data_IF_244783835579
#
_entry.id   IF_244783835579
#
_cell.length_a   1.000
_cell.length_b   1.000
_cell.length_c   1.000
_cell.angle_alpha   90.00
_cell.angle_beta   90.00
_cell.angle_gamma   90.00
#
_symmetry.space_group_name_H-M   'P 1'
#
loop_
_entity.id
_entity.type
_entity.pdbx_description
1 polymer ?
#
# COMPACT_ATOMS: atom_id res chain seq x y z
N UNK A 1 10.71 27.61 3.01
CA UNK A 1 9.49 27.90 1.75
C UNK A 1 8.46 27.40 2.09
N UNK A 2 7.22 28.58 2.71
CA UNK A 2 5.86 27.85 2.80
C UNK A 2 5.78 27.20 1.66
N UNK A 3 4.74 26.06 2.06
CA UNK A 3 4.33 25.05 1.07
C UNK A 3 3.01 25.58 1.37
N UNK A 4 2.46 25.78 -0.27
CA UNK A 4 0.77 26.57 -0.13
C UNK A 4 -0.23 25.72 0.08
N UNK A 5 -1.69 26.33 0.94
CA UNK A 5 -2.06 25.75 1.31
C UNK A 5 -3.22 25.03 0.46
N UNK A 6 -3.05 23.84 0.73
CA UNK A 6 -4.48 22.89 0.00
C UNK A 6 -5.51 23.13 1.07
N UNK A 7 -6.46 23.91 0.25
CA UNK A 7 -7.60 23.80 0.66
C UNK A 7 -9.16 22.94 -0.14
N UNK A 8 -10.23 22.36 0.40
CA UNK A 8 -11.13 21.45 0.21
C UNK A 8 -11.70 22.01 -1.06
N UNK A 9 -12.18 21.11 -1.90
CA UNK A 9 -13.29 21.01 -3.00
C UNK A 9 -14.06 19.89 -3.21
N UNK A 10 -15.05 19.98 -2.61
CA UNK A 10 -16.33 18.86 -2.20
C UNK A 10 -16.66 18.11 -3.47
N UNK A 11 -17.10 16.72 -3.43
CA UNK A 11 -17.63 16.14 -4.07
C UNK A 11 -16.65 14.97 -5.22
N UNK A 12 -17.00 13.66 -4.51
CA UNK A 12 -16.78 12.50 -5.43
C UNK A 12 -16.45 11.30 -4.95
N UNK A 13 -16.49 10.80 -3.75
CA UNK A 13 -15.94 9.85 -2.58
C UNK A 13 -17.29 8.99 -2.17
N UNK A 14 -18.07 9.07 -2.15
CA UNK A 14 -19.25 8.52 -1.37
C UNK A 14 -19.32 7.25 -1.60
N UNK A 15 -18.78 6.18 -2.53
CA UNK A 15 -19.88 5.01 -3.41
C UNK A 15 -18.64 3.75 -2.62
N UNK A 16 -17.85 3.91 -2.10
CA UNK A 16 -17.32 2.53 -1.70
C UNK A 16 -17.18 2.28 -0.21
N UNK A 17 -17.51 3.37 0.35
CA UNK A 17 -17.47 2.45 1.74
C UNK A 17 -19.02 2.17 2.75
N UNK A 18 -20.02 2.89 2.12
CA UNK A 18 -21.04 1.86 2.26
C UNK A 18 -21.43 0.25 2.73
N UNK A 19 -20.60 0.16 1.38
CA UNK A 19 -20.45 -1.41 1.53
C UNK A 19 -19.59 -2.40 2.52
N UNK A 20 -18.74 -1.40 3.12
CA UNK A 20 -18.33 -2.31 4.22
C UNK A 20 -19.25 -1.69 5.23
N UNK A 21 -19.57 -0.18 5.20
CA UNK A 21 -20.28 0.20 6.72
C UNK A 21 -21.49 -0.96 6.83
N UNK A 22 -22.45 -1.46 5.72
CA UNK A 22 -23.93 -2.36 5.71
C UNK A 22 -23.44 -3.31 6.25
N UNK A 23 -21.79 -4.32 6.53
CA UNK A 23 -21.69 -5.44 6.86
C UNK A 23 -22.00 -5.42 8.28
N UNK A 24 -21.57 -4.37 9.23
CA UNK A 24 -20.95 -3.91 10.31
C UNK A 24 -22.16 -3.60 11.47
N UNK A 25 -23.62 -4.04 10.98
CA UNK A 25 -24.56 -3.96 11.98
C UNK A 25 -24.35 -2.55 13.01
N UNK A 26 -24.89 -1.53 12.57
CA UNK A 26 -25.15 -0.44 13.69
C UNK A 26 -26.23 0.64 12.84
N UNK A 27 -27.51 0.32 13.10
CA UNK A 27 -28.52 1.42 12.64
C UNK A 27 -29.60 0.80 13.12
N UNK A 28 -30.41 0.84 13.94
CA UNK A 28 -31.90 0.54 14.43
C UNK A 28 -32.89 1.27 13.02
N UNK A 29 -33.60 0.99 12.58
CA UNK A 29 -34.89 1.13 12.43
C UNK A 29 -35.84 0.27 11.49
N UNK A 30 -37.21 -0.21 11.46
CA UNK A 30 -38.37 -0.55 11.38
C UNK A 30 -38.38 -1.21 9.99
N UNK A 31 -39.21 -2.24 10.08
CA UNK A 31 -40.00 -2.99 9.18
C UNK A 31 -40.48 -2.43 7.97
N UNK A 32 -40.53 -2.34 6.55
CA UNK A 32 -41.60 -2.77 5.99
C UNK A 32 -41.37 -4.31 5.05
N UNK A 33 -42.43 -4.96 5.28
CA UNK A 33 -42.22 -6.84 4.47
C UNK A 33 -42.09 -5.98 3.32
N UNK A 34 -41.81 -6.81 2.33
CA UNK A 34 -42.15 -7.50 0.73
C UNK A 34 -40.94 -8.99 0.39
N UNK A 35 -41.59 -9.70 0.20
CA UNK A 35 -41.82 -11.17 -1.03
C UNK A 35 -40.25 -11.77 -1.10
N UNK A 36 -39.95 -12.62 -0.78
CA UNK A 36 -39.22 -13.58 -1.76
C UNK A 36 -38.59 -13.75 -2.61
N UNK A 37 -37.63 -14.09 -2.69
CA UNK A 37 -36.62 -14.64 -4.26
C UNK A 37 -35.65 -15.21 -3.46
N UNK A 38 -35.60 -16.70 -3.12
CA UNK A 38 -34.32 -17.24 -3.01
C UNK A 38 -33.77 -17.81 -4.06
N UNK A 39 -32.31 -17.60 -4.26
CA UNK A 39 -31.62 -18.48 -5.03
C UNK A 39 -29.99 -18.01 -4.99
N UNK A 40 -29.37 -19.27 -4.62
CA UNK A 40 -27.98 -19.34 -4.35
C UNK A 40 -26.83 -18.43 -5.01
N UNK A 41 -25.95 -17.96 -3.95
CA UNK A 41 -24.96 -17.54 -4.57
C UNK A 41 -23.72 -17.87 -3.08
N UNK A 42 -23.14 -18.66 -3.18
CA UNK A 42 -21.98 -19.08 -2.30
C UNK A 42 -20.78 -18.11 -2.59
N UNK A 43 -20.58 -17.25 -1.81
CA UNK A 43 -19.52 -16.24 -1.27
C UNK A 43 -18.27 -17.19 -1.34
N UNK A 44 -17.28 -17.56 -2.30
CA UNK A 44 -15.96 -18.17 -2.25
C UNK A 44 -15.27 -16.71 -1.95
N UNK A 45 -14.12 -17.19 -1.01
CA UNK A 45 -12.91 -16.28 -0.99
C UNK A 45 -12.25 -16.10 -1.75
N UNK A 46 -11.55 -14.59 -1.90
CA UNK A 46 -11.32 -14.60 -3.53
C UNK A 46 -9.88 -14.38 -2.55
N UNK A 47 -8.88 -15.47 -2.71
CA UNK A 47 -7.86 -15.51 -2.31
C UNK A 47 -7.24 -14.50 -3.64
N UNK A 48 -6.11 -13.43 -3.00
CA UNK A 48 -4.81 -13.13 -3.74
C UNK A 48 -4.33 -13.81 -4.20
N UNK A 49 -4.00 -14.70 -5.28
CA UNK A 49 -3.52 -15.65 -5.70
C UNK A 49 -2.86 -14.72 -7.01
N UNK A 50 -1.83 -14.92 -7.67
CA UNK A 50 -1.45 -14.93 -9.26
C UNK A 50 -2.19 -15.63 -10.09
N UNK A 51 -3.31 -15.58 -10.63
CA UNK A 51 -3.91 -15.81 -12.11
C UNK A 51 -3.01 -16.11 -13.08
N UNK A 52 -2.83 -17.49 -12.90
CA UNK A 52 -2.61 -18.19 -14.24
C UNK A 52 -3.87 -17.93 -15.54
N UNK A 53 -3.67 -17.80 -16.48
CA UNK A 53 -5.28 -17.26 -17.14
C UNK A 53 -5.98 -18.74 -17.52
N UNK A 54 -7.19 -18.60 -17.33
CA UNK A 54 -8.13 -19.42 -18.02
C UNK A 54 -7.78 -19.91 -19.19
N UNK A 55 -7.85 -21.25 -19.37
CA UNK A 55 -7.91 -21.41 -20.79
C UNK A 55 -9.01 -21.63 -21.65
N UNK A 56 -8.81 -20.93 -22.95
CA UNK A 56 -10.03 -21.20 -23.90
C UNK A 56 -9.57 -22.23 -24.95
N UNK A 57 -10.41 -23.42 -25.32
CA UNK A 57 -9.94 -24.35 -26.23
C UNK A 57 -10.56 -23.95 -27.54
N UNK A 58 -9.50 -23.29 -28.38
CA UNK A 58 -9.68 -23.46 -29.44
C UNK A 58 -8.21 -23.51 -30.25
N UNK A 59 -8.57 -24.92 -31.16
CA UNK A 59 -7.26 -25.19 -32.51
C UNK A 59 -5.75 -25.02 -31.92
N UNK A 60 -5.45 -26.70 -32.60
CA UNK A 60 -4.10 -26.65 -33.05
C UNK A 60 -3.33 -25.62 -33.51
N UNK A 61 -2.75 -24.72 -32.67
CA UNK A 61 -1.85 -23.37 -32.99
C UNK A 61 -0.71 -23.22 -31.78
N UNK A 62 0.65 -23.35 -31.78
CA UNK A 62 1.27 -22.97 -30.49
C UNK A 62 1.21 -21.98 -30.02
N UNK A 63 -0.19 -21.80 -29.20
CA UNK A 63 -0.50 -21.10 -28.57
C UNK A 63 0.78 -20.35 -27.23
N UNK A 64 1.61 -19.16 -27.58
CA UNK A 64 2.59 -18.44 -26.83
C UNK A 64 1.95 -18.38 -25.16
N UNK A 65 1.47 -18.79 -24.38
CA UNK A 65 1.36 -18.39 -23.12
C UNK A 65 1.87 -16.77 -22.80
N UNK A 66 1.03 -16.10 -23.48
CA UNK A 66 1.60 -14.66 -22.65
C UNK A 66 1.48 -14.42 -21.02
N UNK A 67 2.53 -14.78 -20.64
CA UNK A 67 2.55 -14.28 -19.15
C UNK A 67 2.05 -12.92 -18.22
N UNK A 68 1.12 -13.13 -17.89
CA UNK A 68 0.29 -11.72 -17.33
C UNK A 68 0.56 -11.47 -15.69
N UNK A 69 1.86 -10.69 -15.66
CA UNK A 69 1.85 -10.13 -14.11
C UNK A 69 0.85 -9.18 -13.64
N UNK A 70 0.85 -9.52 -12.08
CA UNK A 70 0.11 -7.90 -11.30
C UNK A 70 1.45 -7.56 -10.78
N UNK A 71 2.07 -6.65 -11.15
CA UNK A 71 3.23 -5.69 -10.18
C UNK A 71 2.48 -4.44 -9.22
N UNK A 72 3.46 -4.22 -7.97
CA UNK A 72 3.05 -3.32 -7.02
C UNK A 72 4.21 -2.67 -6.77
N UNK A 73 4.79 -1.85 -6.46
CA UNK A 73 5.84 -1.44 -5.94
C UNK A 73 6.92 -1.99 -5.25
N UNK A 74 6.25 -2.49 -4.27
CA UNK A 74 6.23 -3.54 -3.15
C UNK A 74 7.18 -4.89 -3.75
N UNK A 75 6.50 -5.49 -4.73
CA UNK A 75 6.41 -6.74 -5.25
C UNK A 75 7.79 -6.54 -5.95
N UNK A 76 8.04 -5.62 -6.73
CA UNK A 76 8.97 -4.92 -7.87
C UNK A 76 10.41 -4.73 -6.77
N UNK A 77 10.16 -4.03 -5.60
CA UNK A 77 11.69 -3.97 -4.81
C UNK A 77 11.62 -5.61 -3.68
N UNK A 78 10.65 -6.52 -3.80
CA UNK A 78 11.02 -7.45 -3.26
C UNK A 78 12.14 -8.53 -3.83
N UNK A 79 11.56 -8.54 -5.51
CA UNK A 79 12.19 -8.92 -6.53
C UNK A 79 13.40 -8.58 -6.95
N UNK A 80 14.28 -7.42 -6.92
CA UNK A 80 14.96 -6.82 -7.28
C UNK A 80 16.04 -6.65 -5.48
N UNK A 81 15.57 -7.49 -4.45
CA UNK A 81 16.30 -6.98 -3.26
C UNK A 81 16.88 -8.60 -3.57
N UNK A 82 15.73 -9.55 -3.83
CA UNK A 82 16.36 -11.25 -3.89
C UNK A 82 15.04 -11.89 -4.38
N UNK A 83 15.49 -12.56 -5.97
CA UNK A 83 14.52 -13.08 -6.87
C UNK A 83 13.84 -14.35 -5.98
N UNK A 84 14.84 -15.19 -5.18
CA UNK A 84 14.36 -16.61 -4.33
C UNK A 84 13.27 -16.00 -3.57
N UNK A 85 13.84 -14.73 -2.72
CA UNK A 85 12.50 -14.55 -1.65
C UNK A 85 11.12 -14.26 -2.66
N UNK A 86 10.98 -13.32 -3.74
CA UNK A 86 9.86 -13.09 -4.13
C UNK A 86 9.25 -14.37 -4.47
N UNK A 87 10.35 -15.15 -5.08
CA UNK A 87 9.79 -16.75 -5.29
C UNK A 87 8.81 -17.07 -3.95
N UNK A 88 9.04 -17.47 -2.97
CA UNK A 88 8.77 -17.62 -1.84
C UNK A 88 7.36 -17.16 -1.69
N UNK A 89 7.42 -15.68 -1.35
CA UNK A 89 6.44 -14.79 -1.23
C UNK A 89 5.49 -14.51 -2.05
N UNK A 90 5.65 -14.92 -3.60
CA UNK A 90 4.57 -13.99 -4.44
C UNK A 90 4.09 -15.30 -5.00
N UNK A 91 5.16 -16.32 -5.63
CA UNK A 91 4.58 -17.70 -6.35
C UNK A 91 4.24 -18.41 -5.51
N UNK A 92 4.91 -19.56 -4.53
CA UNK A 92 4.76 -20.24 -3.68
C UNK A 92 3.67 -19.59 -2.54
N UNK A 93 3.56 -18.61 -2.22
CA UNK A 93 3.07 -17.89 -1.29
C UNK A 93 3.32 -18.71 0.02
N UNK A 94 4.54 -18.82 0.69
CA UNK A 94 4.99 -19.90 1.85
C UNK A 94 4.30 -19.09 2.92
N UNK A 95 3.92 -20.13 4.04
CA UNK A 95 3.82 -18.16 4.94
C UNK A 95 4.70 -18.28 5.81
N UNK A 96 4.48 -16.67 6.18
CA UNK A 96 5.56 -16.39 6.89
C UNK A 96 4.98 -15.88 8.06
N UNK A 97 5.51 -15.43 9.27
CA UNK A 97 4.78 -14.74 10.61
C UNK A 97 4.94 -13.29 10.89
N UNK A 98 3.79 -13.53 11.30
CA UNK A 98 3.22 -11.22 11.19
C UNK A 98 4.52 -10.42 11.47
N UNK A 99 4.99 -9.61 11.12
CA UNK A 99 5.92 -8.77 11.38
C UNK A 99 5.40 -7.68 12.47
N UNK A 100 5.57 -7.73 13.36
CA UNK A 100 5.67 -6.77 14.72
C UNK A 100 5.45 -4.77 13.97
N UNK A 101 6.82 -4.78 13.89
CA UNK A 101 6.81 -3.48 12.67
C UNK A 101 5.75 -3.28 11.51
N UNK A 102 5.43 -4.22 11.25
CA UNK A 102 4.54 -3.81 9.75
C UNK A 102 3.36 -3.38 10.35
N UNK A 103 3.20 -4.58 11.62
CA UNK A 103 1.70 -4.80 11.91
C UNK A 103 1.35 -3.11 13.33
N UNK A 104 2.10 -2.18 13.54
CA UNK A 104 2.45 -1.70 14.09
C UNK A 104 2.20 -0.47 12.51
N UNK A 105 3.25 -0.28 12.05
CA UNK A 105 2.54 0.48 10.36
C UNK A 105 1.21 0.57 10.39
N UNK A 106 0.67 -0.99 9.50
CA UNK A 106 -0.48 -1.00 9.32
C UNK A 106 -1.43 -0.06 10.49
N UNK A 107 -1.29 -0.55 11.76
CA UNK A 107 -2.13 0.70 12.82
C UNK A 107 -2.07 2.14 12.26
N UNK A 108 -0.86 2.76 12.34
CA UNK A 108 -0.76 4.03 11.86
C UNK A 108 -1.23 4.57 10.95
N UNK A 109 -0.90 3.56 9.90
CA UNK A 109 -1.78 4.20 8.61
C UNK A 109 -3.37 4.52 8.77
N UNK A 110 -3.57 3.25 9.24
CA UNK A 110 -5.33 3.32 9.37
C UNK A 110 -5.81 4.05 10.75
N UNK A 111 -5.22 4.83 11.65
CA UNK A 111 -4.99 6.00 12.85
C UNK A 111 -4.89 7.32 11.62
N UNK A 112 -3.50 7.25 10.83
CA UNK A 112 -3.58 8.59 9.78
C UNK A 112 -4.77 8.84 9.13
N UNK A 113 -5.35 7.41 8.48
CA UNK A 113 -6.63 7.66 7.46
C UNK A 113 -7.93 8.32 7.92
N UNK A 114 -8.38 7.77 9.37
CA UNK A 114 -9.67 7.82 9.68
C UNK A 114 -9.74 9.21 10.32
N UNK A 115 -7.90 9.84 11.11
CA UNK A 115 -8.16 11.04 11.02
C UNK A 115 -8.92 12.34 10.64
N UNK A 116 -8.86 12.05 9.20
CA UNK A 116 -9.17 13.11 8.33
C UNK A 116 -10.79 12.64 8.11
N UNK A 117 -11.39 11.63 9.06
CA UNK A 117 -12.45 11.59 9.20
C UNK A 117 -13.34 12.76 10.07
N UNK A 118 -12.49 13.17 11.24
CA UNK A 118 -12.99 14.26 12.28
C UNK A 118 -13.08 16.12 11.72
N UNK A 119 -13.59 16.45 12.03
CA UNK A 119 -13.63 17.64 11.83
C UNK A 119 -11.98 18.43 11.55
N UNK A 120 -11.78 19.46 11.01
CA UNK A 120 -10.13 20.03 11.03
C UNK A 120 -9.97 19.97 12.31
N UNK A 121 -10.67 21.11 13.43
CA UNK A 121 -10.52 21.71 14.36
C UNK A 121 -9.76 20.07 15.64
N UNK A 122 -10.69 19.30 15.36
CA UNK A 122 -10.26 18.40 16.19
C UNK A 122 -9.30 17.05 15.42
N UNK A 123 -8.80 17.55 14.68
CA UNK A 123 -7.55 16.52 13.95
C UNK A 123 -6.05 17.00 14.54
N UNK A 124 -6.00 16.30 16.06
CA UNK A 124 -4.76 17.08 16.57
C UNK A 124 -4.28 15.55 17.01
N UNK A 125 -2.92 15.56 18.14
CA UNK A 125 -2.34 14.48 18.72
C UNK A 125 -3.17 13.50 19.65
N UNK A 126 -3.60 14.22 20.50
CA UNK A 126 -4.28 13.81 21.36
C UNK A 126 -5.58 12.73 20.71
N UNK A 127 -6.46 13.32 19.69
CA UNK A 127 -7.45 12.59 18.74
C UNK A 127 -6.84 11.48 18.05
N UNK A 128 -6.00 11.50 17.72
CA UNK A 128 -5.05 9.99 16.88
C UNK A 128 -4.65 9.25 17.58
N UNK A 129 -3.97 9.84 19.15
CA UNK A 129 -3.82 8.41 20.08
C UNK A 129 -5.10 8.05 20.81
N UNK A 130 -5.94 8.59 21.12
CA UNK A 130 -7.37 8.24 21.58
C UNK A 130 -8.30 6.96 20.44
N UNK A 131 -7.55 7.12 18.85
CA UNK A 131 -8.19 6.35 18.35
C UNK A 131 -6.95 4.80 18.47
N UNK A 132 -6.25 4.74 18.87
CA UNK A 132 -5.07 3.50 18.65
C UNK A 132 -5.59 2.28 19.72
N UNK A 133 -6.52 2.71 20.48
CA UNK A 133 -6.70 1.07 21.51
C UNK A 133 -7.75 0.71 20.71
N UNK A 134 -8.50 1.51 20.22
CA UNK A 134 -9.90 0.70 19.11
C UNK A 134 -9.63 0.04 18.25
N UNK A 135 -8.89 0.72 17.03
CA UNK A 135 -8.08 0.47 15.97
C UNK A 135 -7.26 -1.00 16.33
N UNK A 136 -6.34 -0.84 17.64
CA UNK A 136 -5.67 -2.36 17.87
C UNK A 136 -6.89 -3.14 17.78
N UNK A 137 -7.52 -3.34 18.94
CA UNK A 137 -8.80 -4.17 19.22
C UNK A 137 -9.54 -4.50 17.83
N UNK A 138 -9.66 -4.30 16.93
CA UNK A 138 -9.96 -4.57 15.59
C UNK A 138 -9.12 -5.56 15.11
N UNK A 139 -7.57 -4.47 14.94
CA UNK A 139 -6.63 -5.53 14.42
C UNK A 139 -6.63 -6.78 14.70
N UNK A 140 -6.51 -6.74 16.41
CA UNK A 140 -6.83 -8.30 17.11
C UNK A 140 -7.53 -8.97 16.58
N UNK A 141 -8.71 -8.58 16.67
CA UNK A 141 -9.98 -9.19 16.03
C UNK A 141 -9.36 -10.00 15.02
N UNK A 142 -9.23 -9.56 13.69
CA UNK A 142 -8.83 -9.73 12.58
C UNK A 142 -7.67 -10.76 12.49
N UNK A 143 -6.63 -10.40 13.47
CA UNK A 143 -5.21 -11.72 13.62
C UNK A 143 -5.08 -12.18 15.13
N UNK A 144 -5.72 -12.90 15.54
CA UNK A 144 -5.37 -13.25 17.06
C UNK A 144 -3.89 -13.45 17.51
N UNK A 145 -3.14 -13.97 16.67
CA UNK A 145 -1.58 -14.56 16.47
C UNK A 145 -1.04 -12.80 17.06
N UNK A 146 -1.62 -11.44 16.98
CA UNK A 146 -0.63 -10.62 17.49
C UNK A 146 -0.68 -10.25 18.54
N UNK A 147 -2.16 -10.91 19.68
CA UNK A 147 -1.20 -10.85 21.01
C UNK A 147 -0.40 -11.63 21.39
N UNK A 148 0.44 -12.70 20.96
CA UNK A 148 1.19 -13.30 22.06
C UNK A 148 2.94 -12.58 21.08
N UNK A 149 2.43 -11.66 19.64
CA UNK A 149 4.05 -11.12 19.56
C UNK A 149 3.96 -9.68 20.32
N UNK A 150 2.68 -9.28 20.91
CA UNK A 150 2.85 -8.40 21.65
C UNK A 150 2.12 -8.14 23.27
N UNK A 151 2.86 -9.08 24.21
CA UNK A 151 2.86 -9.10 25.16
C UNK A 151 2.59 -8.08 26.04
N UNK A 152 3.14 -6.92 25.61
CA UNK A 152 3.30 -5.66 26.48
C UNK A 152 2.58 -4.15 25.68
N UNK A 153 1.32 -4.26 26.23
CA UNK A 153 0.65 -3.51 25.58
C UNK A 153 1.02 -2.18 25.76
N UNK A 154 1.55 -1.81 26.84
CA UNK A 154 1.80 -0.08 27.29
C UNK A 154 3.21 0.03 26.58
N UNK A 155 3.99 -1.00 25.98
CA UNK A 155 5.13 -0.34 25.49
C UNK A 155 4.37 -0.08 23.68
N UNK A 156 3.76 -1.29 23.61
CA UNK A 156 3.44 -1.49 21.91
C UNK A 156 2.59 0.50 21.94
N UNK A 157 1.58 1.21 22.75
CA UNK A 157 1.11 2.13 22.37
C UNK A 157 1.89 3.23 23.01
N UNK A 158 3.40 3.54 23.84
CA UNK A 158 3.76 4.08 24.15
C UNK A 158 4.86 4.04 22.73
N UNK A 159 5.05 3.23 21.68
CA UNK A 159 5.84 3.36 20.41
C UNK A 159 5.05 4.21 19.57
N UNK A 160 3.74 3.39 19.26
CA UNK A 160 2.61 4.35 18.56
C UNK A 160 2.36 5.73 18.72
N UNK A 161 1.96 6.11 19.89
CA UNK A 161 2.66 7.40 20.48
C UNK A 161 3.62 8.32 20.36
N UNK A 162 4.75 8.34 20.35
CA UNK A 162 5.96 8.56 19.93
C UNK A 162 5.98 8.17 17.93
N UNK A 163 5.36 7.98 17.25
CA UNK A 163 4.99 7.71 15.38
C UNK A 163 4.11 8.48 15.63
N UNK A 164 2.69 9.06 15.99
CA UNK A 164 2.00 9.83 16.12
C UNK A 164 2.23 11.26 16.45
N UNK A 165 3.36 11.56 17.14
CA UNK A 165 3.48 12.64 17.65
C UNK A 165 4.88 13.26 17.05
N UNK A 166 5.39 12.48 16.15
CA UNK A 166 6.14 12.63 14.80
C UNK A 166 5.78 13.06 13.83
N UNK A 167 4.65 12.31 13.21
CA UNK A 167 3.60 12.76 12.64
C UNK A 167 3.42 14.40 12.69
N UNK A 168 2.75 14.85 13.40
CA UNK A 168 2.37 16.01 14.33
C UNK A 168 3.38 17.07 13.98
N UNK A 169 4.95 16.90 13.99
CA UNK A 169 6.05 17.23 13.97
C UNK A 169 6.15 18.06 12.45
N UNK A 170 5.71 17.30 11.42
CA UNK A 170 6.09 16.97 10.36
C UNK A 170 5.09 17.99 9.27
N UNK A 171 3.55 17.98 9.52
CA UNK A 171 1.80 18.03 9.29
C UNK A 171 1.05 19.00 10.22
N UNK A 172 0.71 19.94 9.59
CA UNK A 172 -0.56 19.84 10.43
C UNK A 172 -2.03 19.89 9.99
N UNK A 173 -2.83 18.55 9.84
CA UNK A 173 -3.75 17.70 9.24
C UNK A 173 -4.95 19.16 9.67
N UNK A 174 -5.53 19.58 10.40
CA UNK A 174 -6.07 20.86 10.69
C UNK A 174 -6.13 21.77 9.17
N UNK A 175 -4.68 22.09 8.81
CA UNK A 175 -4.81 23.33 7.53
C UNK A 175 -5.33 22.92 6.31
N UNK A 176 -5.35 21.49 5.89
CA UNK A 176 -5.77 21.24 4.82
C UNK A 176 -6.99 19.79 4.97
N UNK A 177 -7.50 19.39 3.67
CA UNK A 177 -8.09 18.29 3.68
C UNK A 177 -7.75 16.99 2.54
N UNK A 178 -7.59 15.93 2.92
CA UNK A 178 -6.86 14.96 2.03
C UNK A 178 -8.19 14.50 1.46
N UNK A 179 -7.68 14.62 -0.52
CA UNK A 179 -8.55 14.08 -1.30
C UNK A 179 -9.18 13.41 -1.39
N UNK A 180 -7.90 12.31 -1.26
CA UNK A 180 -8.09 10.78 -1.37
C UNK A 180 -7.20 9.85 -0.42
N UNK A 181 -7.75 8.99 0.44
CA UNK A 181 -6.96 7.64 1.08
C UNK A 181 -7.08 7.07 0.94
N UNK A 182 -5.76 6.17 1.29
CA UNK A 182 -5.79 4.87 0.72
C UNK A 182 -6.75 4.14 -0.70
N UNK A 183 -6.10 4.67 -1.76
CA UNK A 183 -6.67 5.32 -3.12
C UNK A 183 -6.08 4.17 -4.12
N UNK A 184 -6.81 3.38 -4.29
CA UNK A 184 -6.71 1.95 -4.88
C UNK A 184 -6.14 2.46 -6.36
N UNK A 185 -4.85 2.43 -7.03
CA UNK A 185 -4.20 2.79 -8.19
C UNK A 185 -4.39 1.44 -9.43
N UNK A 186 -4.57 1.26 -10.54
CA UNK A 186 -4.88 0.18 -11.36
C UNK A 186 -4.58 0.52 -12.27
N UNK A 187 -3.59 0.22 -13.25
CA UNK A 187 -3.61 0.07 -14.74
C UNK A 187 -3.18 -0.78 -15.82
N UNK A 188 -3.62 -1.55 -16.82
CA UNK A 188 -2.82 -2.20 -17.88
C UNK A 188 -1.26 -1.04 -18.48
N UNK A 189 0.33 -1.45 -18.17
CA UNK A 189 0.92 -0.86 -19.00
C UNK A 189 1.14 -1.44 -20.44
N UNK A 190 0.97 -2.88 -20.64
CA UNK A 190 1.17 -3.16 -21.80
C UNK A 190 0.16 -4.75 -21.79
N UNK A 191 0.10 -5.41 -22.77
CA UNK A 191 -0.49 -6.70 -22.85
C UNK A 191 -0.34 -7.61 -21.96
N UNK A 192 1.15 -7.81 -20.74
CA UNK A 192 1.75 -8.06 -20.00
C UNK A 192 2.03 -8.02 -18.74
N UNK A 193 1.84 -6.49 -18.78
CA UNK A 193 1.80 -5.78 -16.99
C UNK A 193 0.87 -5.22 -16.46
N UNK A 194 -0.14 -5.61 -15.98
CA UNK A 194 -0.59 -4.91 -15.09
C UNK A 194 -0.28 -4.44 -13.54
N UNK A 195 0.10 -2.86 -13.97
CA UNK A 195 0.52 -2.21 -12.37
C UNK A 195 -0.68 -1.79 -11.48
N UNK A 196 -0.68 -1.97 -10.19
CA UNK A 196 -1.19 -1.42 -8.97
C UNK A 196 -0.82 -1.18 -7.88
N UNK A 197 -1.55 -0.60 -7.00
CA UNK A 197 -0.67 0.53 -6.04
C UNK A 197 -1.66 0.91 -4.90
N UNK A 198 -1.62 1.01 -3.71
CA UNK A 198 -2.22 1.74 -2.40
C UNK A 198 -1.54 2.90 -2.59
N UNK A 199 -2.40 3.86 -2.46
CA UNK A 199 -1.52 5.64 -2.26
C UNK A 199 -2.09 5.36 -0.64
N UNK A 200 -1.58 6.10 0.07
CA UNK A 200 -1.60 6.65 1.60
C UNK A 200 -2.55 7.90 1.85
N UNK A 201 -2.25 8.65 1.02
CA UNK A 201 -2.77 9.87 0.76
C UNK A 201 -2.56 10.82 -0.80
N UNK A 202 -3.92 11.53 -1.48
CA UNK A 202 -3.49 12.23 -2.01
C UNK A 202 -4.40 13.55 -1.78
N UNK A 203 -3.44 14.82 -1.81
CA UNK A 203 -4.09 15.82 -1.84
C UNK A 203 -4.21 17.13 -3.18
N UNK A 204 -5.42 17.46 -3.48
CA UNK A 204 -5.09 18.33 -4.72
C UNK A 204 -5.75 19.67 -4.04
N UNK A 205 -4.74 20.26 -4.67
CA UNK A 205 -5.07 21.90 -4.17
C UNK A 205 -6.38 23.18 -4.84
N UNK A 206 -6.95 23.83 -4.53
CA UNK A 206 -8.18 24.70 -5.64
C UNK A 206 -7.10 24.90 -7.14
N UNK A 207 -5.69 24.88 -6.75
CA UNK A 207 -5.26 25.01 -8.35
C UNK A 207 -5.07 23.76 -9.24
N UNK A 208 -5.71 22.64 -8.78
CA UNK A 208 -5.41 21.53 -9.37
C UNK A 208 -4.12 21.12 -9.55
N UNK A 209 -3.33 21.77 -8.52
CA UNK A 209 -1.58 20.65 -8.32
C UNK A 209 -2.32 19.59 -7.56
N UNK A 210 -1.08 18.35 -7.80
CA UNK A 210 -1.40 17.10 -6.64
C UNK A 210 -0.68 17.16 -6.02
N UNK A 211 -0.71 16.39 -5.05
CA UNK A 211 0.94 16.23 -3.51
C UNK A 211 0.76 14.88 -3.43
N UNK A 212 1.31 13.72 -3.27
CA UNK A 212 1.39 12.71 -3.18
C UNK A 212 1.99 12.29 -1.87
N UNK A 213 1.51 11.23 -0.77
CA UNK A 213 2.52 11.46 0.18
C UNK A 213 2.15 9.79 0.93
N UNK A 214 2.85 9.12 1.54
CA UNK A 214 3.36 7.77 1.83
C UNK A 214 4.02 7.95 2.91
N UNK A 215 3.28 7.49 4.02
CA UNK A 215 3.97 7.33 5.28
C UNK A 215 4.78 6.16 5.30
N UNK A 216 5.89 6.55 6.23
CA UNK A 216 6.85 5.05 6.61
C UNK A 216 6.98 4.92 7.80
N UNK A 217 6.67 4.05 8.97
CA UNK A 217 7.09 3.98 10.60
C UNK A 217 8.45 3.79 10.86
N UNK A 218 9.30 3.72 10.15
CA UNK A 218 10.51 3.52 10.19
C UNK A 218 11.29 4.81 10.07
N UNK A 219 12.81 4.58 10.15
CA UNK A 219 13.31 6.36 9.81
C UNK A 219 13.70 6.70 8.54
N UNK A 220 13.96 7.62 8.42
CA UNK A 220 14.51 7.78 6.91
C UNK A 220 15.87 7.24 6.55
N UNK A 221 16.19 6.97 5.25
CA UNK A 221 17.46 6.69 4.89
C UNK A 221 18.52 7.57 4.72
N UNK A 222 20.01 7.41 4.43
CA UNK A 222 20.81 8.35 4.77
C UNK A 222 21.02 9.42 3.62
N UNK A 223 21.00 10.11 3.91
CA UNK A 223 21.28 11.92 2.75
C UNK A 223 22.15 10.85 1.56
N UNK A 224 21.06 10.66 0.24
CA UNK A 224 21.80 10.04 -1.06
C UNK A 224 21.45 9.01 -1.16
N UNK A 225 20.65 7.92 -0.25
CA UNK A 225 19.99 6.78 -0.02
C UNK A 225 18.34 6.98 -0.11
N UNK A 226 18.36 8.30 -1.07
CA UNK A 226 16.24 7.82 -0.98
C UNK A 226 15.98 7.74 -2.15
N UNK A 227 16.42 7.69 -3.18
CA UNK A 227 16.44 7.16 -4.88
C UNK A 227 15.18 5.79 -4.69
N UNK A 228 15.44 4.62 -3.94
CA UNK A 228 14.91 4.11 -3.85
C UNK A 228 13.68 3.82 -3.14
N UNK A 229 13.70 4.64 -2.17
CA UNK A 229 12.15 5.52 -1.42
C UNK A 229 11.10 6.31 -2.28
N UNK A 230 12.01 7.07 -2.92
CA UNK A 230 11.24 7.87 -3.78
C UNK A 230 10.84 7.10 -5.15
N UNK A 231 11.38 6.08 -5.97
CA UNK A 231 11.02 5.55 -6.66
C UNK A 231 9.51 4.44 -6.60
N UNK A 232 9.19 4.12 -5.57
CA UNK A 232 8.44 4.02 -4.72
C UNK A 232 6.87 5.18 -5.55
N UNK A 233 6.96 6.35 -5.00
CA UNK A 233 6.39 7.39 -4.95
C UNK A 233 6.22 7.76 -6.79
N UNK A 234 7.39 7.54 -7.32
CA UNK A 234 7.57 7.84 -8.92
C UNK A 234 6.52 6.97 -9.42
N UNK A 235 6.13 5.47 -9.06
CA UNK A 235 5.38 4.93 -9.66
C UNK A 235 3.89 5.28 -8.98
N UNK A 236 3.74 5.51 -8.26
CA UNK A 236 2.69 6.26 -7.89
C UNK A 236 1.97 7.58 -8.86
N UNK A 237 2.97 8.31 -8.99
CA UNK A 237 3.17 9.57 -9.59
C UNK A 237 3.03 9.08 -10.65
N UNK A 238 3.45 7.93 -11.70
CA UNK A 238 3.20 7.75 -12.92
C UNK A 238 1.42 7.15 -12.89
N UNK A 239 1.39 6.11 -12.32
CA UNK A 239 -0.11 6.06 -12.50
C UNK A 239 -0.88 6.81 -12.26
N UNK A 240 -1.44 7.44 -11.59
CA UNK A 240 -1.62 8.87 -10.88
C UNK A 240 -1.82 9.54 -12.65
N UNK A 241 -0.51 10.20 -13.36
CA UNK A 241 -1.10 10.77 -14.02
C UNK A 241 -1.17 10.10 -15.80
N UNK A 242 -0.80 9.01 -15.70
CA UNK A 242 -1.74 7.66 -16.97
C UNK A 242 -3.22 7.73 -16.87
N UNK A 243 -3.44 7.73 -15.35
CA UNK A 243 -5.77 7.43 -15.15
C UNK A 243 -5.84 9.17 -15.17
N UNK A 244 -5.00 9.96 -14.64
CA UNK A 244 -5.61 11.64 -14.55
C UNK A 244 -5.19 12.96 -15.68
N UNK A 245 -4.52 12.18 -16.48
CA UNK A 245 -3.61 13.59 -17.18
C UNK A 245 -2.82 14.39 -16.39
N UNK A 246 -2.27 14.32 -15.77
CA UNK A 246 -1.67 15.00 -14.88
C UNK A 246 -0.73 14.68 -14.16
N UNK A 247 0.37 15.32 -13.62
CA UNK A 247 1.63 14.56 -13.39
C UNK A 247 1.72 15.28 -11.70
N UNK A 248 1.80 14.84 -10.85
CA UNK A 248 2.02 15.40 -9.38
C UNK A 248 2.62 16.08 -9.31
N UNK A 249 2.84 17.70 -8.63
CA UNK A 249 3.25 18.94 -8.21
C UNK A 249 4.73 18.50 -7.35
N UNK A 250 4.24 17.22 -6.38
CA UNK A 250 5.02 17.02 -5.20
C UNK A 250 4.39 15.90 -4.50
N UNK A 251 6.03 14.80 -4.26
CA UNK A 251 6.07 13.75 -3.93
C UNK A 251 6.55 13.58 -2.42
N UNK A 252 5.96 13.19 -1.07
CA UNK A 252 6.35 13.42 0.14
C UNK A 252 6.26 11.89 0.49
N UNK A 253 7.76 11.89 1.10
CA UNK A 253 7.57 10.20 2.19
C UNK A 253 7.74 10.81 3.52
N UNK A 254 6.87 10.97 4.63
CA UNK A 254 7.33 11.21 5.69
C UNK A 254 7.92 9.88 6.65
N UNK A 255 8.73 9.89 7.04
CA UNK A 255 9.31 8.67 7.95
C UNK A 255 9.02 9.46 9.56
N UNK A 256 8.14 8.82 10.07
CA UNK A 256 7.87 8.78 11.18
C UNK A 256 8.62 8.45 12.26
N UNK A 257 9.68 7.54 11.95
CA UNK A 257 10.57 7.20 12.75
C UNK A 257 11.60 7.99 13.37
N UNK A 258 11.70 9.19 12.73
CA UNK A 258 12.81 10.50 12.93
C UNK A 258 12.31 11.82 12.83
N UNK A 259 11.08 11.35 12.39
CA UNK A 259 10.22 12.99 12.10
C UNK A 259 10.79 13.74 10.59
N UNK A 260 11.30 12.93 9.95
CA UNK A 260 11.90 13.65 8.79
C UNK A 260 10.51 13.19 7.05
N UNK A 261 10.61 14.73 6.25
CA UNK A 261 10.40 14.06 5.09
C UNK A 261 11.39 14.37 4.26
N UNK A 262 11.33 13.41 3.40
CA UNK A 262 11.91 12.98 1.89
C UNK A 262 10.88 13.38 0.91
N UNK A 263 11.27 14.78 0.16
CA UNK A 263 10.24 15.18 -0.81
C UNK A 263 11.15 15.47 -2.24
N UNK A 264 10.06 15.16 -3.49
CA UNK A 264 10.81 15.00 -4.83
C UNK A 264 9.47 15.73 -5.82
N UNK A 265 9.65 16.65 -6.57
CA UNK A 265 9.06 17.12 -7.94
C UNK A 265 9.25 17.02 -9.08
N UNK A 266 8.32 15.55 -9.44
CA UNK A 266 8.47 14.75 -10.48
C UNK A 266 8.78 15.52 -11.62
N UNK A 267 9.23 15.55 -12.88
CA UNK A 267 9.31 15.70 -14.36
C UNK A 267 8.76 14.21 -15.22
N UNK A 268 8.15 14.96 -16.00
CA UNK A 268 7.52 13.93 -17.66
C UNK A 268 8.53 13.16 -18.07
N UNK A 269 10.10 13.03 -17.69
CA UNK A 269 11.02 12.63 -18.47
C UNK A 269 11.47 11.89 -17.40
N UNK A 270 11.26 12.43 -15.84
CA UNK A 270 11.65 11.11 -14.46
C UNK A 270 10.49 9.90 -14.49
N UNK A 271 9.28 10.34 -15.00
CA UNK A 271 8.54 8.99 -14.87
C UNK A 271 8.35 8.60 -16.03
N UNK A 272 8.83 8.83 -17.12
CA UNK A 272 9.32 7.84 -18.59
C UNK A 272 10.08 6.88 -18.25
N UNK A 273 11.33 7.94 -17.50
CA UNK A 273 12.22 6.81 -17.50
C UNK A 273 12.00 5.79 -16.42
N UNK A 274 11.18 6.14 -15.31
CA UNK A 274 10.27 5.15 -14.23
C UNK A 274 9.63 4.29 -14.65
N UNK A 275 8.65 4.17 -15.81
CA UNK A 275 8.19 3.31 -16.32
C UNK A 275 9.00 2.33 -17.12
N UNK A 276 10.07 3.12 -17.82
CA UNK A 276 10.94 2.27 -18.57
C UNK A 276 11.46 1.06 -17.89
N UNK A 277 11.95 1.34 -16.44
CA UNK A 277 12.55 0.50 -15.44
C UNK A 277 11.58 -0.31 -15.10
N UNK A 278 10.66 0.09 -14.94
CA UNK A 278 9.80 -0.89 -14.43
C UNK A 278 9.58 -1.85 -15.11
N UNK A 279 9.11 -1.72 -16.78
CA UNK A 279 9.11 -2.72 -17.63
C UNK A 279 10.04 -3.73 -17.55
N UNK A 280 11.26 -3.18 -17.80
CA UNK A 280 12.61 -3.88 -17.39
C UNK A 280 12.66 -5.01 -16.42
N UNK A 281 12.08 -4.28 -15.36
CA UNK A 281 11.78 -5.69 -14.11
C UNK A 281 10.61 -6.44 -14.20
N UNK A 282 9.96 -6.20 -14.90
CA UNK A 282 8.67 -6.97 -15.43
C UNK A 282 9.17 -8.19 -16.26
N UNK A 283 9.73 -7.89 -17.45
CA UNK A 283 10.66 -8.79 -18.02
C UNK A 283 11.50 -9.62 -17.35
N UNK A 284 12.07 -8.89 -16.63
CA UNK A 284 13.15 -10.34 -15.79
C UNK A 284 12.25 -10.76 -15.00
N UNK A 285 11.17 -10.30 -14.25
CA UNK A 285 10.28 -10.99 -13.58
C UNK A 285 9.86 -12.20 -14.53
N UNK A 286 9.35 -11.80 -15.68
CA UNK A 286 8.74 -12.77 -16.58
C UNK A 286 9.66 -14.00 -17.11
N UNK A 287 10.90 -13.53 -17.36
CA UNK A 287 12.09 -14.10 -17.90
C UNK A 287 12.20 -15.09 -16.46
N UNK A 288 12.02 -15.16 -15.21
CA UNK A 288 12.20 -16.37 -13.86
C UNK A 288 11.01 -16.84 -13.80
N UNK A 289 10.20 -16.37 -14.11
CA UNK A 289 8.82 -17.38 -14.10
C UNK A 289 9.05 -18.54 -15.42
N UNK A 290 8.79 -17.81 -16.44
CA UNK A 290 9.40 -19.10 -17.49
C UNK A 290 10.07 -20.28 -17.17
N UNK A 291 11.45 -19.38 -17.24
CA UNK A 291 12.01 -20.55 -16.25
C UNK A 291 12.18 -21.26 -14.86
N UNK A 292 11.03 -20.89 -14.84
CA UNK A 292 11.41 -21.42 -12.89
C UNK A 292 12.85 -21.08 -12.45
N UNK A 293 13.63 -19.91 -12.83
CA UNK A 293 14.30 -19.95 -12.35
C UNK A 293 15.20 -18.42 -11.53
N UNK A 294 15.06 -18.73 -9.90
CA UNK A 294 14.75 -17.54 -8.85
C UNK A 294 16.23 -17.95 -8.27
N UNK A 295 17.17 -16.77 -8.54
CA UNK A 295 18.62 -17.49 -7.80
C UNK A 295 18.35 -16.28 -6.48
N UNK A 296 19.36 -16.76 -5.06
CA UNK A 296 18.78 -15.95 -4.35
C UNK A 296 20.25 -14.68 -4.27
N UNK A 297 19.89 -13.77 -3.81
CA UNK A 297 20.98 -12.55 -3.97
C UNK A 297 21.24 -12.68 -1.92
N UNK A 298 22.46 -13.09 -1.81
CA UNK A 298 22.59 -12.87 -0.49
C UNK A 298 23.04 -11.43 -0.47
N UNK A 299 22.48 -11.29 0.82
CA UNK A 299 23.11 -9.36 1.35
C UNK A 299 22.71 -9.70 3.07
N UNK A 300 22.72 -8.31 3.53
CA UNK A 300 22.28 -7.98 4.98
C UNK A 300 20.61 -8.49 4.97
N UNK A 301 20.17 -8.20 4.31
CA UNK A 301 18.59 -9.18 4.25
C UNK A 301 18.33 -10.01 4.59
N UNK A 302 19.55 -10.72 4.43
CA UNK A 302 19.38 -12.38 4.84
C UNK A 302 19.50 -12.63 6.32
N UNK A 303 20.04 -12.06 7.18
CA UNK A 303 19.86 -12.09 8.48
C UNK A 303 18.12 -12.01 9.41
N UNK A 304 17.63 -11.25 8.76
CA UNK A 304 15.98 -10.92 8.83
C UNK A 304 15.12 -11.85 8.46
N UNK A 305 15.45 -12.80 6.79
CA UNK A 305 14.72 -13.69 6.41
C UNK A 305 14.64 -15.02 7.04
N UNK A 306 13.29 -15.23 7.20
CA UNK A 306 12.30 -16.06 7.21
C UNK A 306 12.62 -17.24 6.75
N UNK A 307 12.78 -17.37 5.15
CA UNK A 307 13.11 -18.21 4.61
C UNK A 307 14.33 -18.84 4.76
N UNK A 308 15.60 -18.20 5.66
CA UNK A 308 16.94 -18.44 5.49
C UNK A 308 17.49 -19.76 5.53
N UNK A 309 16.60 -20.92 6.17
CA UNK A 309 16.52 -22.30 6.77
C UNK A 309 16.49 -22.92 5.50
N UNK A 310 15.62 -22.77 4.47
CA UNK A 310 15.29 -23.24 3.41
C UNK A 310 15.89 -22.94 2.41
N UNK A 311 16.87 -21.84 1.96
CA UNK A 311 17.46 -21.30 1.27
C UNK A 311 18.63 -21.53 0.74
N UNK A 312 18.43 -21.87 -0.88
CA UNK A 312 19.91 -22.18 -1.03
C UNK A 312 21.48 -21.90 -1.14
N UNK A 313 21.17 -20.63 -0.32
CA UNK A 313 21.99 -19.73 -0.20
C UNK A 313 22.89 -20.08 0.65
N UNK A 314 22.25 -20.70 1.78
CA UNK A 314 22.86 -20.90 3.11
C UNK A 314 22.42 -22.23 3.62
N UNK A 315 21.98 -23.26 2.48
CA UNK A 315 22.06 -24.63 2.89
C UNK A 315 22.93 -25.40 2.04
#
# INVERSE_FOLDING_TARGET
MNDPPFMSVPLFAWRYREAVKLSLGIGKLNAITCGEIARSSTFGRVGHGAILGEESHFGNGMVSHVTHIRLSPSRMSEFNNCPRLYKYRVIEQLPEPPSIDAERGTLIHTILEDLFDLQPSERNHASAVGMAPERWRIQLSEKPALAELVPNEKEWFDRVNALLKNYFELEKPETFEATHREMHLEQDLNAQVYLHGYVDRIDVAPTGQVRIVDYKSGKSPKIGWEEKALFQLRVYALLYWRLHGVIPALLVLHYLGDARSVKSSPTEAELLSTEKKLLQIADEIITAIEKDYFPPKASRLCDWCFFKSICPAHN
#
